data_IF_159287300709
#
_entry.id   IF_159287300709
#
_cell.length_a   1.000
_cell.length_b   1.000
_cell.length_c   1.000
_cell.angle_alpha   90.00
_cell.angle_beta   90.00
_cell.angle_gamma   90.00
#
_symmetry.space_group_name_H-M   'P 1'
#
loop_
_entity.id
_entity.type
_entity.pdbx_description
1 polymer ?
#
# COMPACT_ATOMS: atom_id res chain seq x y z
N UNK A 1 -17.93 52.40 -15.08
CA UNK A 1 -18.10 51.07 -16.26
C UNK A 1 -19.07 50.09 -15.09
N UNK A 2 -20.24 49.61 -15.21
CA UNK A 2 -20.56 48.72 -14.09
C UNK A 2 -20.58 47.67 -14.75
N UNK A 3 -19.62 46.51 -15.04
CA UNK A 3 -19.10 45.44 -15.08
C UNK A 3 -20.55 44.44 -14.35
N UNK A 4 -21.34 43.84 -15.15
CA UNK A 4 -22.11 42.93 -15.18
C UNK A 4 -21.40 41.51 -14.99
N UNK A 5 -21.45 41.22 -14.04
CA UNK A 5 -20.85 39.52 -13.53
C UNK A 5 -22.79 38.99 -14.14
N UNK A 6 -22.43 38.13 -15.54
CA UNK A 6 -23.46 37.63 -16.34
C UNK A 6 -23.46 36.20 -15.28
N UNK A 7 -24.71 36.00 -14.49
CA UNK A 7 -24.65 34.81 -13.36
C UNK A 7 -24.86 33.57 -14.57
N UNK A 8 -24.08 32.91 -14.39
CA UNK A 8 -23.66 31.37 -15.01
C UNK A 8 -24.94 31.03 -15.11
N UNK A 9 -25.57 30.37 -16.03
CA UNK A 9 -26.98 29.95 -16.52
C UNK A 9 -27.08 28.86 -15.46
N UNK A 10 -28.14 28.80 -14.92
CA UNK A 10 -28.20 27.33 -13.64
C UNK A 10 -28.09 25.97 -14.46
N UNK A 11 -28.62 26.01 -16.11
CA UNK A 11 -28.14 24.68 -16.83
C UNK A 11 -26.61 24.47 -17.00
N UNK A 12 -25.91 25.65 -16.94
CA UNK A 12 -24.04 25.73 -17.22
C UNK A 12 -23.64 24.77 -15.97
N UNK A 13 -24.27 25.49 -14.70
CA UNK A 13 -24.23 25.41 -13.50
C UNK A 13 -24.24 23.38 -13.16
N UNK A 14 -25.58 22.98 -13.91
CA UNK A 14 -25.57 21.20 -13.76
C UNK A 14 -24.82 20.58 -14.23
N UNK A 15 -24.52 21.57 -15.56
CA UNK A 15 -23.37 20.28 -16.45
C UNK A 15 -21.96 20.23 -15.77
N UNK A 16 -21.81 21.10 -15.38
CA UNK A 16 -20.48 21.08 -14.88
C UNK A 16 -20.69 20.24 -13.55
N UNK A 17 -21.32 20.16 -12.52
CA UNK A 17 -21.54 19.63 -11.54
C UNK A 17 -22.17 18.03 -11.63
N UNK A 18 -22.40 17.54 -12.96
CA UNK A 18 -22.64 16.59 -13.66
C UNK A 18 -21.27 15.79 -14.53
N UNK A 19 -21.26 16.25 -14.85
CA UNK A 19 -19.15 16.26 -15.29
C UNK A 19 -18.35 16.01 -13.90
N UNK A 20 -18.31 16.27 -13.34
CA UNK A 20 -17.77 16.84 -12.68
C UNK A 20 -17.97 15.43 -11.55
N UNK A 21 -19.44 14.78 -11.11
CA UNK A 21 -19.52 13.86 -10.26
C UNK A 21 -19.43 12.51 -11.37
N UNK A 22 -19.40 12.69 -12.78
CA UNK A 22 -19.39 11.38 -13.21
C UNK A 22 -17.33 10.99 -13.41
N UNK A 23 -16.75 12.13 -13.30
CA UNK A 23 -15.24 12.55 -13.49
C UNK A 23 -14.95 11.22 -11.63
N UNK A 24 -15.31 11.98 -10.74
CA UNK A 24 -15.14 11.79 -9.52
C UNK A 24 -15.45 10.23 -9.23
N UNK A 25 -16.89 9.88 -9.72
CA UNK A 25 -17.07 8.04 -9.84
C UNK A 25 -16.25 7.29 -10.17
N UNK A 26 -15.84 7.60 -11.39
CA UNK A 26 -14.85 7.03 -12.95
C UNK A 26 -13.35 7.24 -11.29
N UNK A 27 -12.67 8.07 -11.15
CA UNK A 27 -11.84 8.20 -10.08
C UNK A 27 -11.90 7.39 -8.84
N UNK A 28 -12.95 7.12 -8.40
CA UNK A 28 -13.15 6.34 -6.61
C UNK A 28 -13.38 5.06 -7.33
N UNK A 29 -13.89 4.37 -8.39
CA UNK A 29 -14.00 3.57 -8.82
C UNK A 29 -12.51 2.82 -9.15
N UNK A 30 -11.90 3.80 -9.94
CA UNK A 30 -10.20 3.11 -10.36
C UNK A 30 -9.71 3.15 -8.66
N UNK A 31 -9.24 3.77 -7.78
CA UNK A 31 -8.96 4.48 -6.73
C UNK A 31 -9.10 2.80 -5.86
N UNK A 32 -10.46 2.78 -5.77
CA UNK A 32 -10.43 1.45 -5.21
C UNK A 32 -9.88 0.25 -5.36
N UNK A 33 -9.90 -0.08 -6.78
CA UNK A 33 -8.95 -0.92 -6.95
C UNK A 33 -7.87 -0.99 -6.90
N UNK A 34 -7.16 0.27 -7.52
CA UNK A 34 -5.67 0.35 -6.78
C UNK A 34 -5.36 -0.20 -5.45
N UNK A 35 -6.07 0.26 -4.52
CA UNK A 35 -5.59 0.51 -3.44
C UNK A 35 -5.32 -0.88 -2.61
N UNK A 36 -5.85 -2.72 -3.32
CA UNK A 36 -5.63 -3.53 -2.97
C UNK A 36 -4.13 -3.81 -3.62
N UNK A 37 -3.63 -3.03 -4.70
CA UNK A 37 -2.65 -3.41 -4.90
C UNK A 37 -1.70 -2.89 -4.22
N UNK A 38 -2.02 -2.01 -3.93
CA UNK A 38 -0.97 -0.53 -3.52
C UNK A 38 -0.45 -1.10 -1.77
N UNK A 39 -1.53 -1.42 -1.29
CA UNK A 39 -1.67 -2.32 0.37
C UNK A 39 -0.61 -3.54 0.10
N UNK A 40 -0.68 -4.30 -1.14
CA UNK A 40 -0.15 -5.85 -0.99
C UNK A 40 1.34 -5.32 -1.12
N UNK A 41 1.72 -4.17 -2.39
CA UNK A 41 3.02 -3.82 -2.42
C UNK A 41 3.98 -3.37 -1.56
N UNK A 42 2.79 -2.25 -0.52
CA UNK A 42 3.93 -1.72 0.60
C UNK A 42 4.08 -2.82 1.79
N UNK A 43 3.15 -3.68 1.56
CA UNK A 43 3.12 -5.02 2.75
C UNK A 43 4.38 -5.79 2.30
N UNK A 44 4.66 -6.13 1.03
CA UNK A 44 6.11 -6.69 0.23
C UNK A 44 6.95 -6.22 0.63
N UNK A 45 6.83 -5.08 0.70
CA UNK A 45 8.34 -4.03 0.98
C UNK A 45 8.86 -3.95 2.43
N UNK A 46 7.87 -4.02 3.22
CA UNK A 46 8.25 -3.98 4.51
C UNK A 46 8.80 -5.42 5.14
N UNK A 47 7.87 -6.43 4.53
CA UNK A 47 8.15 -7.86 4.46
C UNK A 47 9.85 -8.16 4.32
N UNK A 48 10.25 -7.27 2.95
CA UNK A 48 11.82 -7.35 2.78
C UNK A 48 12.98 -6.42 3.25
N UNK A 49 12.23 -5.33 3.80
CA UNK A 49 12.77 -4.79 4.35
C UNK A 49 13.13 -5.40 5.81
N UNK A 50 12.14 -6.40 6.65
CA UNK A 50 12.16 -7.24 7.67
C UNK A 50 13.32 -8.33 7.63
N UNK A 51 13.34 -9.44 6.11
CA UNK A 51 14.21 -9.74 5.66
C UNK A 51 15.87 -9.39 5.88
N UNK A 52 15.58 -8.29 5.43
CA UNK A 52 17.85 -7.73 5.27
C UNK A 52 17.99 -7.46 7.01
N UNK A 53 16.92 -7.22 7.35
CA UNK A 53 17.61 -7.25 9.38
C UNK A 53 17.37 -8.86 9.72
N UNK A 54 16.48 -10.01 9.51
CA UNK A 54 16.89 -11.21 9.99
C UNK A 54 18.03 -11.34 9.35
N UNK A 55 18.69 -11.04 8.37
CA UNK A 55 19.70 -11.66 7.68
C UNK A 55 20.74 -10.71 8.14
N UNK A 56 21.10 -9.81 8.57
CA UNK A 56 21.84 -8.98 9.33
C UNK A 56 22.00 -9.69 10.67
N UNK A 57 21.25 -9.82 11.21
CA UNK A 57 20.82 -10.27 12.60
C UNK A 57 21.58 -12.04 12.41
N UNK A 58 21.32 -13.08 11.54
CA UNK A 58 22.41 -14.00 11.27
C UNK A 58 23.74 -13.94 11.20
N UNK A 59 24.11 -12.70 10.05
CA UNK A 59 25.21 -12.54 10.12
C UNK A 59 26.25 -12.02 11.18
N UNK A 60 25.72 -11.56 11.92
CA UNK A 60 25.96 -10.45 13.63
C UNK A 60 25.46 -12.23 14.75
N UNK A 61 25.49 -13.40 13.96
CA UNK A 61 25.67 -13.81 14.92
C UNK A 61 24.26 -14.20 16.05
N UNK A 62 23.50 -13.28 15.70
CA UNK A 62 22.31 -13.02 16.74
C UNK A 62 21.14 -14.25 16.24
N UNK A 63 20.29 -14.28 17.31
CA UNK A 63 19.77 -15.03 16.92
C UNK A 63 17.91 -14.76 16.09
N UNK A 64 17.43 -15.30 15.21
CA UNK A 64 17.06 -14.86 14.57
C UNK A 64 15.23 -14.54 15.61
N UNK A 65 14.40 -13.74 14.89
CA UNK A 65 13.27 -12.58 15.51
C UNK A 65 11.67 -13.75 14.95
N UNK A 66 11.07 -14.51 15.70
CA UNK A 66 10.03 -15.46 15.29
C UNK A 66 8.83 -14.45 14.76
N UNK A 67 8.84 -12.95 15.02
CA UNK A 67 7.40 -12.20 14.48
C UNK A 67 8.28 -10.81 15.10
N UNK A 68 7.51 -9.81 14.11
CA UNK A 68 7.66 -8.44 14.41
C UNK A 68 6.39 -7.97 14.13
N UNK A 69 5.81 -6.76 14.73
CA UNK A 69 4.87 -5.97 14.72
C UNK A 69 5.17 -4.99 14.12
N UNK A 70 4.44 -4.33 12.68
CA UNK A 70 4.83 -3.05 12.15
C UNK A 70 4.21 -2.60 11.55
N UNK A 71 3.36 -1.03 12.26
CA UNK A 71 2.11 -0.55 11.07
C UNK A 71 0.78 -0.98 11.76
N UNK A 72 0.70 -1.88 12.80
CA UNK A 72 -0.51 -2.46 13.23
C UNK A 72 -0.77 -3.69 12.66
N UNK A 73 0.15 -4.33 11.73
CA UNK A 73 0.36 -5.54 11.46
C UNK A 73 1.24 -6.10 11.75
N UNK A 74 0.77 -7.55 11.87
CA UNK A 74 1.71 -9.04 12.35
C UNK A 74 2.43 -9.37 11.12
N UNK A 75 3.89 -9.71 11.79
CA UNK A 75 4.60 -10.26 10.26
C UNK A 75 5.19 -11.61 11.30
N UNK A 76 5.08 -12.48 10.47
CA UNK A 76 5.52 -14.48 10.89
C UNK A 76 6.73 -14.65 10.25
N UNK A 77 7.95 -14.74 10.99
CA UNK A 77 8.90 -15.15 10.78
C UNK A 77 9.47 -16.71 11.11
N UNK A 78 9.98 -16.90 9.71
CA UNK A 78 10.06 -18.67 9.78
C UNK A 78 11.27 -18.23 9.51
N UNK A 79 12.71 -18.62 10.65
CA UNK A 79 13.71 -18.86 9.42
C UNK A 79 14.60 -20.52 9.90
N UNK A 80 14.52 -20.72 8.44
CA UNK A 80 15.43 -21.95 8.33
C UNK A 80 16.73 -22.27 7.69
N UNK A 81 17.80 -22.95 8.22
CA UNK A 81 19.33 -22.84 7.58
C UNK A 81 19.20 -22.07 6.20
N UNK A 82 18.66 -22.34 5.37
CA UNK A 82 18.33 -21.96 3.54
C UNK A 82 17.49 -21.28 3.13
N UNK A 83 16.46 -21.08 3.72
CA UNK A 83 15.59 -19.84 3.61
C UNK A 83 14.87 -19.48 4.95
N UNK A 84 14.27 -18.36 4.44
CA UNK A 84 14.11 -16.77 5.33
C UNK A 84 12.63 -17.05 4.65
N UNK A 85 11.27 -17.05 5.26
CA UNK A 85 9.93 -16.97 4.67
C UNK A 85 9.49 -16.33 6.05
N UNK A 86 8.66 -15.17 5.12
CA UNK A 86 8.12 -14.31 5.80
C UNK A 86 6.57 -13.84 5.61
N UNK A 87 5.83 -14.23 6.54
CA UNK A 87 4.02 -14.07 6.20
C UNK A 87 3.32 -12.57 6.83
N UNK A 88 2.42 -11.96 6.10
CA UNK A 88 2.44 -11.32 6.12
C UNK A 88 0.28 -10.98 6.09
N UNK A 89 -0.47 -9.84 6.26
CA UNK A 89 -2.08 -10.24 6.06
C UNK A 89 -1.95 -10.86 4.34
N UNK A 90 -1.32 -10.02 3.85
CA UNK A 90 -2.07 -9.92 2.18
C UNK A 90 -0.84 -11.48 1.57
N UNK A 91 0.05 -11.63 2.35
CA UNK A 91 0.61 -12.85 1.41
C UNK A 91 1.99 -13.41 2.31
N UNK A 92 2.90 -13.54 1.05
CA UNK A 92 4.19 -14.34 1.93
C UNK A 92 5.35 -13.99 0.96
N UNK A 93 6.88 -13.62 1.34
CA UNK A 93 7.79 -13.36 1.03
C UNK A 93 8.78 -15.05 1.22
N UNK A 94 9.43 -15.39 -0.11
CA UNK A 94 10.54 -16.45 0.75
C UNK A 94 12.03 -15.20 -0.08
N UNK A 95 12.80 -15.12 0.69
CA UNK A 95 14.16 -15.22 0.60
C UNK A 95 15.39 -16.48 1.16
N UNK A 96 16.11 -16.63 -0.42
CA UNK A 96 17.07 -17.70 0.26
C UNK A 96 18.05 -17.19 1.54
N UNK A 97 18.53 -18.04 2.20
CA UNK A 97 19.42 -17.38 3.30
C UNK A 97 20.75 -17.57 2.68
N UNK A 98 22.14 -16.79 2.59
CA UNK A 98 23.21 -17.22 2.11
C UNK A 98 23.77 -18.44 2.94
#
# INVERSE_FOLDING_TARGET
MKQYFKAESYMALLVAISLFAISFWVYSHWQTQQNHRTHFLYQQQQALQIAENQLALMLAGQSCKRSVSQNNLQFFIECNDRQLKIRFPLGEINVPNP
#
